data_IF_887005319466
#
_entry.id   IF_887005319466
#
_cell.length_a   1.000
_cell.length_b   1.000
_cell.length_c   1.000
_cell.angle_alpha   90.00
_cell.angle_beta   90.00
_cell.angle_gamma   90.00
#
_symmetry.space_group_name_H-M   'P 1'
#
loop_
_entity.id
_entity.type
_entity.pdbx_description
1 polymer ?
#
# COMPACT_ATOMS: atom_id res chain seq x y z
N UNK A 1 27.88 -22.26 14.98
CA UNK A 1 26.57 -22.50 14.83
C UNK A 1 26.11 -21.57 13.83
N UNK A 2 25.10 -22.10 12.48
CA UNK A 2 24.01 -21.92 11.50
C UNK A 2 22.91 -21.30 12.63
N UNK A 3 22.45 -20.08 12.79
CA UNK A 3 20.86 -19.88 13.09
C UNK A 3 20.04 -19.08 12.47
N UNK A 4 18.72 -19.31 12.44
CA UNK A 4 17.62 -18.51 11.97
C UNK A 4 17.17 -17.54 12.69
N UNK A 5 16.96 -16.51 12.61
CA UNK A 5 16.74 -15.54 14.34
C UNK A 5 14.92 -15.47 13.63
N UNK A 6 14.73 -15.79 14.91
CA UNK A 6 13.34 -15.70 14.76
C UNK A 6 12.72 -14.29 14.90
N UNK A 7 13.12 -13.30 16.07
CA UNK A 7 13.23 -12.24 16.03
C UNK A 7 14.21 -11.30 16.03
N UNK A 8 14.21 -9.72 15.72
CA UNK A 8 15.15 -9.05 15.70
C UNK A 8 15.91 -8.69 16.93
N UNK A 9 17.27 -8.96 17.04
CA UNK A 9 18.07 -8.98 17.98
C UNK A 9 19.78 -7.97 17.70
N UNK A 10 18.97 -7.07 18.27
CA UNK A 10 19.89 -5.52 18.30
C UNK A 10 21.45 -5.71 18.03
N UNK A 11 21.66 -5.38 16.88
CA UNK A 11 23.36 -5.55 16.59
C UNK A 11 23.61 -6.92 16.36
N UNK A 12 22.88 -8.28 15.92
CA UNK A 12 23.28 -9.53 15.97
C UNK A 12 22.95 -9.91 14.27
N UNK A 13 21.33 -9.43 14.51
CA UNK A 13 20.62 -10.03 13.19
C UNK A 13 19.11 -9.48 13.34
N UNK A 14 18.36 -9.51 12.13
CA UNK A 14 16.87 -9.25 12.31
C UNK A 14 16.39 -10.20 11.69
N UNK A 15 15.37 -10.61 11.98
CA UNK A 15 13.95 -11.76 11.94
C UNK A 15 14.39 -12.31 10.20
N UNK A 16 14.04 -13.87 10.91
CA UNK A 16 14.34 -14.28 9.53
C UNK A 16 15.66 -14.56 8.75
N UNK A 17 16.24 -13.33 9.62
CA UNK A 17 18.20 -13.56 8.25
C UNK A 17 18.11 -14.79 9.57
N UNK A 18 19.52 -15.64 8.76
CA UNK A 18 20.44 -16.87 8.70
C UNK A 18 21.71 -16.73 9.00
N UNK A 19 22.27 -16.67 10.03
CA UNK A 19 23.75 -16.33 10.63
C UNK A 19 24.15 -17.20 11.07
N UNK A 20 25.26 -16.80 11.06
CA UNK A 20 26.93 -17.86 11.87
C UNK A 20 26.95 -17.24 12.80
N UNK A 21 27.05 -17.81 14.22
CA UNK A 21 26.95 -17.53 15.21
C UNK A 21 27.92 -18.23 16.42
N UNK A 22 28.53 -18.11 17.46
CA UNK A 22 29.23 -18.93 18.54
C UNK A 22 28.15 -19.92 19.03
N UNK A 23 28.80 -21.60 18.82
CA UNK A 23 27.74 -22.37 19.86
C UNK A 23 26.97 -21.93 21.15
N UNK A 24 28.05 -22.04 21.90
CA UNK A 24 27.61 -21.69 22.99
C UNK A 24 26.40 -20.21 23.01
N UNK A 25 26.32 -19.46 22.71
CA UNK A 25 25.95 -18.15 21.84
C UNK A 25 24.62 -19.06 21.63
N UNK A 26 24.51 -19.61 20.56
CA UNK A 26 23.45 -20.06 20.10
C UNK A 26 22.62 -20.66 20.96
N UNK A 27 23.00 -21.88 21.68
CA UNK A 27 22.54 -22.52 22.30
C UNK A 27 21.74 -22.02 23.25
N UNK A 28 22.79 -21.38 24.24
CA UNK A 28 22.23 -21.08 25.89
C UNK A 28 21.29 -19.66 25.59
N UNK A 29 21.85 -18.91 24.99
CA UNK A 29 20.55 -17.41 24.72
C UNK A 29 19.98 -17.83 23.96
N UNK A 30 20.31 -17.19 22.39
CA UNK A 30 19.37 -17.39 21.34
C UNK A 30 18.31 -18.45 21.09
N UNK A 31 18.68 -19.77 21.22
CA UNK A 31 17.80 -21.00 20.87
C UNK A 31 16.58 -21.08 22.22
N UNK A 32 17.37 -20.82 24.00
CA UNK A 32 16.59 -20.85 25.27
C UNK A 32 15.74 -19.59 25.40
N UNK A 33 16.26 -18.51 24.77
CA UNK A 33 15.30 -17.08 24.87
C UNK A 33 14.36 -17.46 23.50
N UNK A 34 14.43 -18.21 22.39
CA UNK A 34 12.95 -18.87 21.34
C UNK A 34 13.90 -17.05 20.62
N UNK A 35 15.05 -16.49 20.30
CA UNK A 35 15.48 -15.71 19.60
C UNK A 35 15.47 -16.17 18.21
N UNK A 36 16.27 -17.40 18.14
CA UNK A 36 16.50 -18.04 17.08
C UNK A 36 16.34 -19.81 17.09
N UNK A 37 16.34 -19.90 15.75
CA UNK A 37 16.03 -21.95 15.64
C UNK A 37 17.30 -22.23 14.96
N UNK A 38 17.85 -23.52 15.19
CA UNK A 38 18.96 -24.27 14.44
C UNK A 38 18.63 -23.99 12.98
N UNK A 39 19.50 -23.56 12.00
CA UNK A 39 19.54 -23.92 10.42
C UNK A 39 19.63 -24.92 9.53
N UNK A 40 18.75 -25.34 10.49
CA UNK A 40 18.21 -27.51 9.87
C UNK A 40 17.79 -26.94 8.23
N UNK A 41 18.27 -28.44 7.35
CA UNK A 41 18.05 -28.46 6.11
C UNK A 41 16.34 -28.08 5.97
N UNK A 42 15.56 -28.82 7.13
CA UNK A 42 14.31 -28.60 7.25
C UNK A 42 13.92 -27.20 7.71
N UNK A 43 14.56 -26.58 8.58
CA UNK A 43 13.83 -25.27 8.78
C UNK A 43 14.82 -23.92 7.70
N UNK A 44 15.67 -24.28 6.96
CA UNK A 44 16.28 -23.59 5.61
C UNK A 44 15.13 -23.97 4.37
N UNK A 45 15.03 -25.43 4.51
CA UNK A 45 13.82 -25.49 3.35
C UNK A 45 12.58 -24.97 3.64
N UNK A 46 12.07 -24.78 4.81
CA UNK A 46 10.94 -23.73 5.23
C UNK A 46 10.85 -22.01 4.73
N UNK A 47 12.64 -21.67 5.43
CA UNK A 47 11.98 -20.29 4.99
C UNK A 47 11.97 -19.74 4.00
N UNK A 48 12.57 -20.88 3.14
CA UNK A 48 13.01 -20.47 1.67
C UNK A 48 11.41 -20.37 0.91
N UNK A 49 10.58 -21.43 1.44
CA UNK A 49 9.17 -21.59 1.12
C UNK A 49 8.28 -20.63 1.32
N UNK A 50 8.61 -19.79 2.64
CA UNK A 50 8.15 -18.62 3.08
C UNK A 50 8.32 -17.44 2.74
N UNK A 51 9.48 -17.37 2.30
CA UNK A 51 10.32 -16.39 1.28
C UNK A 51 9.42 -16.51 -0.41
N UNK A 52 9.51 -17.50 -0.75
CA UNK A 52 8.97 -17.71 -1.93
C UNK A 52 7.46 -17.34 -2.39
N UNK A 53 6.55 -17.08 -0.98
CA UNK A 53 4.96 -17.23 -1.07
C UNK A 53 5.10 -15.69 -0.89
N UNK A 54 6.09 -15.17 0.22
CA UNK A 54 5.92 -13.84 0.36
C UNK A 54 6.29 -12.95 -0.92
N UNK A 55 7.50 -12.89 -1.72
CA UNK A 55 7.80 -12.86 -2.83
C UNK A 55 6.60 -12.82 -4.14
N UNK A 56 5.81 -14.09 -4.10
CA UNK A 56 4.75 -14.12 -4.81
C UNK A 56 3.70 -13.30 -4.44
N UNK A 57 3.05 -13.51 -3.72
CA UNK A 57 2.16 -12.38 -2.80
C UNK A 57 2.48 -10.90 -2.90
N UNK A 58 3.86 -10.73 -2.61
CA UNK A 58 3.75 -9.04 -3.28
C UNK A 58 3.81 -9.15 -4.77
N UNK A 59 4.49 -9.93 -5.23
CA UNK A 59 4.61 -9.62 -7.10
C UNK A 59 2.77 -9.53 -7.82
N UNK A 60 2.54 -10.24 -6.92
CA UNK A 60 0.60 -10.47 -7.05
C UNK A 60 0.07 -8.92 -6.68
N UNK A 61 0.25 -8.42 -5.85
CA UNK A 61 -0.16 -7.02 -5.41
C UNK A 61 0.36 -5.68 -6.36
N UNK A 62 1.69 -6.03 -6.41
CA UNK A 62 2.11 -5.28 -7.59
C UNK A 62 1.55 -5.32 -8.85
N UNK A 63 1.39 -6.28 -9.36
CA UNK A 63 0.80 -6.44 -10.67
C UNK A 63 -0.73 -6.06 -10.51
N UNK A 64 -1.59 -6.77 -9.35
CA UNK A 64 -3.07 -5.79 -8.72
C UNK A 64 -2.69 -4.38 -9.33
N UNK A 65 -2.07 -3.64 -8.37
CA UNK A 65 -1.66 -2.27 -8.70
C UNK A 65 -1.10 -1.57 -9.68
N UNK A 66 -0.59 -2.64 -10.80
CA UNK A 66 -0.33 -1.51 -11.79
C UNK A 66 -1.90 -1.98 -12.84
N UNK A 67 -2.42 -3.23 -12.65
CA UNK A 67 -3.81 -2.92 -13.49
C UNK A 67 -4.80 -2.21 -12.90
N UNK A 68 -5.32 -1.72 -11.70
CA UNK A 68 -5.77 -0.94 -10.72
C UNK A 68 -5.09 0.40 -11.56
N UNK A 69 -4.16 0.77 -11.51
CA UNK A 69 -3.42 2.19 -12.01
C UNK A 69 -3.92 2.02 -13.63
N UNK A 70 -3.96 1.53 -14.28
CA UNK A 70 -4.50 1.70 -15.88
C UNK A 70 -5.76 1.86 -15.90
N UNK A 71 -6.33 1.07 -15.05
CA UNK A 71 -7.80 1.28 -15.04
C UNK A 71 -8.07 3.10 -14.70
N UNK A 72 -7.18 2.76 -13.61
CA UNK A 72 -7.89 5.02 -12.90
C UNK A 72 -7.20 5.97 -13.76
N UNK A 73 -6.12 5.43 -14.85
CA UNK A 73 -5.70 6.60 -15.41
C UNK A 73 -5.99 6.10 -16.98
N UNK A 74 -7.23 5.32 -17.35
CA UNK A 74 -8.20 5.80 -18.57
C UNK A 74 -8.91 6.73 -18.63
N UNK A 75 -8.87 7.12 -20.32
CA UNK A 75 -9.28 8.02 -20.33
C UNK A 75 -11.00 8.16 -20.02
N UNK A 76 -11.39 7.51 -20.22
CA UNK A 76 -13.03 6.85 -19.65
C UNK A 76 -13.20 6.79 -18.03
N UNK A 77 -12.11 6.91 -17.03
CA UNK A 77 -12.53 7.38 -15.99
C UNK A 77 -12.15 8.40 -15.42
N UNK A 78 -13.29 9.08 -15.51
CA UNK A 78 -13.60 10.80 -14.87
C UNK A 78 -14.60 10.13 -13.73
N UNK A 79 -13.82 10.76 -12.68
CA UNK A 79 -14.60 10.84 -11.50
C UNK A 79 -15.88 12.46 -11.26
N UNK A 80 -17.28 12.54 -11.83
CA UNK A 80 -18.16 12.97 -11.67
C UNK A 80 -18.66 13.31 -10.57
N UNK A 81 -18.45 14.56 -9.66
CA UNK A 81 -19.04 14.49 -8.33
C UNK A 81 -19.77 16.26 -8.68
N UNK A 82 -20.96 16.00 -8.74
CA UNK A 82 -21.78 17.26 -8.22
C UNK A 82 -21.57 18.20 -6.85
N UNK A 83 -21.90 19.48 -7.05
CA UNK A 83 -21.57 20.34 -5.90
C UNK A 83 -22.24 21.36 -6.18
N UNK A 84 -22.97 22.51 -5.31
CA UNK A 84 -23.12 23.91 -4.84
C UNK A 84 -22.10 24.31 -5.01
N UNK A 85 -22.52 25.39 -6.03
CA UNK A 85 -21.20 26.45 -6.59
C UNK A 85 -22.12 28.28 -6.38
N UNK A 86 -21.19 28.87 -6.03
CA UNK A 86 -21.56 30.22 -6.04
C UNK A 86 -21.41 31.10 -7.11
N UNK A 87 -21.08 32.20 -7.77
CA UNK A 87 -20.97 32.83 -8.73
C UNK A 87 -19.74 32.81 -9.53
N UNK A 88 -18.90 33.03 -8.28
CA UNK A 88 -17.49 33.25 -8.76
C UNK A 88 -16.61 31.31 -8.97
N UNK A 89 -17.90 30.56 -9.23
CA UNK A 89 -17.18 28.87 -9.44
C UNK A 89 -16.45 28.91 -8.56
N UNK A 90 -16.40 29.17 -7.36
CA UNK A 90 -16.24 28.87 -5.91
C UNK A 90 -17.17 27.89 -5.14
N UNK A 91 -16.81 26.36 -4.54
CA UNK A 91 -18.01 25.28 -4.02
C UNK A 91 -18.09 26.56 -2.41
N UNK A 92 -19.52 26.43 -2.24
CA UNK A 92 -19.62 26.89 -1.26
C UNK A 92 -19.55 25.59 0.13
N UNK A 93 -19.47 23.89 -0.21
CA UNK A 93 -18.09 23.57 0.62
C UNK A 93 -16.63 23.18 -0.11
N UNK A 94 -16.85 21.69 0.50
CA UNK A 94 -15.06 20.99 0.02
C UNK A 94 -15.24 19.76 -0.23
N UNK A 95 -14.60 19.13 -1.39
CA UNK A 95 -14.87 17.51 -1.31
C UNK A 95 -13.36 17.26 -1.39
N UNK A 96 -13.69 16.69 0.05
CA UNK A 96 -12.82 15.38 0.46
C UNK A 96 -12.04 14.18 -0.06
N UNK A 97 -11.29 13.66 -0.01
CA UNK A 97 -10.72 12.32 -0.48
C UNK A 97 -11.21 11.32 -0.12
N UNK A 98 -12.84 11.32 0.95
CA UNK A 98 -13.86 10.20 1.28
C UNK A 98 -14.68 10.33 0.16
N UNK A 99 -15.21 12.04 -0.27
CA UNK A 99 -16.26 11.69 -1.48
C UNK A 99 -15.57 11.59 -2.47
N UNK A 100 -14.56 11.51 -3.08
CA UNK A 100 -13.90 11.33 -4.11
C UNK A 100 -13.72 9.28 -4.33
N UNK A 101 -13.22 9.07 -3.31
CA UNK A 101 -13.65 7.60 -3.23
C UNK A 101 -14.75 6.64 -3.38
N UNK A 102 -15.74 7.14 -2.82
CA UNK A 102 -17.29 6.88 -2.66
C UNK A 102 -17.79 6.86 -3.84
N UNK A 103 -17.64 8.80 -4.76
CA UNK A 103 -17.84 8.60 -6.06
C UNK A 103 -16.99 7.99 -7.19
N UNK A 104 -15.97 7.35 -6.95
CA UNK A 104 -14.98 5.70 -7.64
C UNK A 104 -15.67 4.89 -7.94
N UNK A 105 -15.29 4.76 -5.92
CA UNK A 105 -16.50 3.14 -6.28
C UNK A 105 -18.03 2.84 -6.72
N UNK A 106 -18.69 3.90 -6.69
CA UNK A 106 -20.15 4.09 -7.08
C UNK A 106 -20.43 4.31 -8.63
N UNK A 107 -18.99 5.11 -9.30
CA UNK A 107 -19.10 5.49 -11.04
C UNK A 107 -18.76 3.54 -12.04
N UNK A 108 -17.20 3.66 -10.78
CA UNK A 108 -16.82 2.68 -11.67
C UNK A 108 -16.22 1.19 -10.94
N UNK A 109 -17.14 1.09 -10.14
CA UNK A 109 -16.74 -0.08 -8.72
C UNK A 109 -15.47 -0.33 -8.61
N UNK A 110 -14.18 0.54 -8.48
CA UNK A 110 -13.22 0.87 -7.99
C UNK A 110 -13.03 1.21 -6.44
N UNK A 111 -12.74 0.43 -5.64
CA UNK A 111 -12.56 0.37 -4.38
C UNK A 111 -11.04 0.74 -4.11
N UNK A 112 -10.78 2.52 -3.73
CA UNK A 112 -9.49 2.72 -3.43
C UNK A 112 -9.60 3.27 -1.62
N UNK A 113 -9.18 3.30 -0.96
CA UNK A 113 -8.81 3.61 0.48
C UNK A 113 -8.64 5.07 0.19
N UNK A 114 -9.52 6.18 0.80
CA UNK A 114 -9.28 7.71 1.19
C UNK A 114 -8.00 7.81 1.60
N UNK A 115 -7.09 7.09 2.58
CA UNK A 115 -5.54 7.14 2.96
C UNK A 115 -4.35 7.13 1.85
N UNK A 116 -4.82 6.42 1.01
CA UNK A 116 -4.13 6.17 -0.58
C UNK A 116 -4.18 7.69 -1.20
N UNK A 117 -5.47 8.48 -1.13
CA UNK A 117 -5.52 9.18 -2.14
C UNK A 117 -4.45 10.21 -1.33
N UNK A 118 -3.70 11.20 -1.76
CA UNK A 118 -2.93 12.21 -1.47
C UNK A 118 -3.31 13.81 -1.98
N UNK A 119 -4.31 14.33 -1.29
CA UNK A 119 -4.98 15.28 -1.33
C UNK A 119 -4.77 16.30 -0.23
N UNK A 120 -3.81 17.22 -0.58
CA UNK A 120 -3.12 18.51 0.57
C UNK A 120 -4.38 18.99 1.02
N UNK A 121 -5.05 19.71 -0.33
CA UNK A 121 -6.07 20.52 0.53
C UNK A 121 -7.88 19.87 -0.71
N UNK A 122 -8.77 19.64 0.35
CA UNK A 122 -9.78 19.52 -0.22
C UNK A 122 -10.23 20.36 -1.37
N UNK A 123 -10.96 19.88 -2.73
CA UNK A 123 -11.11 20.67 -4.00
C UNK A 123 -12.66 21.65 -3.34
N UNK A 124 -11.84 23.04 -3.86
CA UNK A 124 -12.50 23.94 -3.82
C UNK A 124 -13.85 25.09 -4.66
N UNK A 125 -13.44 24.26 -5.78
CA UNK A 125 -13.44 24.97 -7.34
C UNK A 125 -13.94 24.34 -8.15
N UNK A 126 -15.28 24.60 -9.03
CA UNK A 126 -15.48 24.03 -10.05
C UNK A 126 -14.37 23.54 -11.14
N UNK A 127 -14.85 22.55 -11.93
CA UNK A 127 -14.02 22.08 -12.97
C UNK A 127 -12.98 20.77 -12.84
N UNK A 128 -11.75 20.40 -13.65
CA UNK A 128 -11.27 19.50 -13.55
C UNK A 128 -10.03 19.22 -12.31
N UNK A 129 -9.58 18.08 -11.63
CA UNK A 129 -8.53 17.99 -10.97
C UNK A 129 -7.70 16.97 -11.07
N UNK A 130 -6.71 16.61 -11.14
CA UNK A 130 -5.64 15.48 -11.27
C UNK A 130 -5.61 14.97 -9.45
N UNK A 131 -5.97 14.42 -9.27
CA UNK A 131 -5.40 14.01 -7.41
C UNK A 131 -4.47 12.62 -7.66
N UNK A 132 -3.40 12.82 -7.28
CA UNK A 132 -2.77 11.41 -7.05
C UNK A 132 -3.21 10.42 -5.94
N UNK A 133 -2.73 9.50 -5.97
CA UNK A 133 -3.36 8.42 -5.59
C UNK A 133 -1.74 6.92 -5.19
N UNK A 134 -1.76 6.88 -4.22
CA UNK A 134 -0.58 5.75 -3.76
C UNK A 134 -1.10 4.34 -3.89
N UNK A 135 -1.18 3.89 -4.53
CA UNK A 135 -1.76 2.67 -4.45
C UNK A 135 -0.94 1.04 -4.56
N UNK A 136 0.31 1.22 -4.33
CA UNK A 136 1.82 0.16 -4.15
C UNK A 136 2.82 0.96 -3.54
N UNK A 137 3.78 0.70 -2.76
CA UNK A 137 5.01 1.48 -3.05
C UNK A 137 5.75 1.36 -4.56
N UNK A 138 6.50 3.05 -4.82
CA UNK A 138 6.41 2.97 -6.30
C UNK A 138 5.81 2.96 -7.41
N UNK A 139 4.21 2.89 -7.12
CA UNK A 139 3.42 2.65 -8.09
C UNK A 139 2.23 3.62 -7.40
N UNK A 140 2.01 5.59 -8.18
CA UNK A 140 1.33 6.39 -8.34
C UNK A 140 0.38 6.13 -9.46
N UNK A 141 -0.77 6.64 -8.97
CA UNK A 141 -1.96 6.92 -10.33
C UNK A 141 -2.21 8.37 -9.73
N UNK A 142 -3.03 8.65 -11.55
CA UNK A 142 -3.99 9.76 -10.65
C UNK A 142 -5.07 9.64 -11.17
N UNK A 143 -5.56 10.45 -10.17
CA UNK A 143 -7.21 10.37 -10.78
C UNK A 143 -7.82 11.74 -11.29
N UNK A 144 -8.78 11.69 -12.23
CA UNK A 144 -9.07 12.77 -12.84
C UNK A 144 -10.38 12.90 -12.15
N UNK A 145 -10.68 14.06 -11.74
CA UNK A 145 -12.10 14.46 -11.11
C UNK A 145 -12.87 15.51 -11.67
N UNK A 146 -13.69 15.32 -11.85
CA UNK A 146 -14.67 16.52 -12.30
C UNK A 146 -15.92 16.90 -11.66
N UNK A 147 -15.56 18.30 -11.08
CA UNK A 147 -16.49 19.14 -10.50
C UNK A 147 -17.81 19.38 -10.87
N UNK A 148 -19.10 19.15 -11.14
CA UNK A 148 -20.46 20.10 -12.15
C UNK A 148 -20.93 20.63 -11.00
N UNK A 149 -21.43 21.61 -11.61
CA UNK A 149 -22.22 22.59 -10.66
C UNK A 149 -23.30 22.08 -10.46
N UNK A 150 -24.37 21.84 -9.22
CA UNK A 150 -25.61 21.37 -8.86
C UNK A 150 -26.33 22.55 -8.62
N UNK A 151 -27.05 22.24 -10.31
CA UNK A 151 -28.40 22.68 -9.85
C UNK A 151 -29.94 23.21 -8.83
#
# INVERSE_FOLDING_TARGET
MKVIFTQDVRGKGNRGQVKEVPDGYAENFLIRKGLAKAATPQAMSALRGQQRLEEKKEAEKKAEAEALKAKIEDDKTVVQIQAKAGEDSRLFGSIPSKQIATALDRQYQIKVDKRKIDLKQPIRSLGFTNVPVNLFPGIDARIRVHVLEQK
#
